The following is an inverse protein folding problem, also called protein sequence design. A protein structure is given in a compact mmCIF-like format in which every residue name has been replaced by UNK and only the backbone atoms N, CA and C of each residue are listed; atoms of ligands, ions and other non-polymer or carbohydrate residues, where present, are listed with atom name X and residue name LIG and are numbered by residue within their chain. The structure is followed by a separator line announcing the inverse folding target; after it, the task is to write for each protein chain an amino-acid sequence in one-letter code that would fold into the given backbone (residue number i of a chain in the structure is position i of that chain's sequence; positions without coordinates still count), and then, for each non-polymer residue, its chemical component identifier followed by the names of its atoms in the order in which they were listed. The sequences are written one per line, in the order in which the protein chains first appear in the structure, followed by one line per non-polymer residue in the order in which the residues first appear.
data_IF_244938569598
#
_entry.id   IF_244938569598
#
_cell.length_a   1.000
_cell.length_b   1.000
_cell.length_c   1.000
_cell.angle_alpha   90.00
_cell.angle_beta   90.00
_cell.angle_gamma   90.00
#
_symmetry.space_group_name_H-M   'P 1'
#
loop_
_entity.id
_entity.type
_entity.pdbx_description
1 polymer ?
#
# COMPACT_ATOMS: atom_id res chain seq x y z
N UNK A 1 -70.22 4.46 21.20
CA UNK A 1 -69.26 4.23 22.01
C UNK A 1 -68.24 3.78 21.03
N UNK A 2 -67.31 4.78 20.34
CA UNK A 2 -66.55 4.03 19.44
C UNK A 2 -65.38 3.81 19.63
N UNK A 3 -64.72 2.95 19.89
CA UNK A 3 -63.32 2.83 20.08
C UNK A 3 -62.28 2.45 18.70
N UNK A 4 -61.46 3.99 18.89
CA UNK A 4 -60.74 4.26 17.81
C UNK A 4 -59.28 3.48 18.26
N UNK A 5 -59.16 2.15 17.85
CA UNK A 5 -58.21 1.25 17.93
C UNK A 5 -57.03 1.58 16.55
N UNK A 6 -56.29 2.66 16.83
CA UNK A 6 -54.85 3.11 15.74
C UNK A 6 -53.93 2.13 15.72
N UNK A 7 -53.17 1.51 14.84
CA UNK A 7 -52.52 0.03 15.14
C UNK A 7 -50.69 1.68 15.44
N UNK A 8 -50.38 1.60 16.78
CA UNK A 8 -48.92 1.88 16.69
C UNK A 8 -48.09 1.12 15.94
N UNK A 9 -47.61 2.25 14.74
CA UNK A 9 -46.44 1.95 13.79
C UNK A 9 -45.05 1.55 13.91
N UNK A 10 -45.18 0.23 13.87
CA UNK A 10 -43.43 -0.36 14.22
C UNK A 10 -42.90 0.30 13.61
N UNK A 11 -41.67 1.67 14.01
CA UNK A 11 -40.57 2.11 12.84
C UNK A 11 -39.81 0.67 12.76
N UNK A 12 -39.33 0.42 11.16
CA UNK A 12 -38.26 -0.68 11.06
C UNK A 12 -37.07 -0.31 11.67
N UNK A 13 -36.39 -1.55 12.51
CA UNK A 13 -35.89 -1.97 13.48
C UNK A 13 -34.55 -1.71 12.17
N UNK A 14 -33.92 -0.30 11.65
CA UNK A 14 -32.92 -0.78 10.34
C UNK A 14 -31.50 -1.58 11.55
N UNK A 15 -31.43 -2.60 10.54
CA UNK A 15 -30.12 -3.37 10.66
C UNK A 15 -29.10 -2.63 11.00
N UNK A 16 -28.09 -2.87 11.65
CA UNK A 16 -26.27 -2.41 11.76
C UNK A 16 -25.97 -2.21 10.67
N UNK A 17 -26.25 -1.10 10.08
CA UNK A 17 -25.85 -0.02 8.94
C UNK A 17 -24.19 0.19 9.56
N UNK A 18 -23.27 0.09 8.74
CA UNK A 18 -22.22 1.04 9.10
C UNK A 18 -22.70 2.44 9.21
N UNK A 19 -22.38 3.32 10.04
CA UNK A 19 -22.40 4.79 10.08
C UNK A 19 -21.10 5.10 9.47
N UNK A 20 -21.83 6.00 7.97
CA UNK A 20 -20.32 6.44 7.24
C UNK A 20 -19.51 6.93 8.63
N UNK A 21 -20.06 7.81 8.86
CA UNK A 21 -20.04 9.43 9.27
C UNK A 21 -18.21 8.83 10.81
N UNK A 22 -19.27 7.68 11.62
CA UNK A 22 -18.65 6.96 12.82
C UNK A 22 -16.90 6.44 11.63
N UNK A 23 -16.91 5.71 10.80
CA UNK A 23 -16.80 5.14 10.13
C UNK A 23 -15.63 5.52 9.59
N UNK A 24 -15.49 7.36 9.11
CA UNK A 24 -15.22 7.96 8.66
C UNK A 24 -14.26 8.90 9.86
N UNK A 25 -14.75 8.76 10.97
CA UNK A 25 -13.87 9.41 12.12
C UNK A 25 -12.72 8.56 12.61
N UNK A 26 -13.26 7.35 12.82
CA UNK A 26 -12.38 6.11 12.85
C UNK A 26 -10.80 6.17 12.15
N UNK A 27 -11.48 6.46 10.87
CA UNK A 27 -9.98 6.26 9.76
C UNK A 27 -9.46 7.54 9.81
N UNK A 28 -9.88 8.77 9.75
CA UNK A 28 -9.46 9.85 10.45
C UNK A 28 -8.25 9.98 11.37
N UNK A 29 -8.96 9.60 12.82
CA UNK A 29 -8.31 9.37 13.87
C UNK A 29 -7.18 8.88 14.12
N UNK A 30 -6.90 7.10 12.98
CA UNK A 30 -6.49 6.85 12.96
C UNK A 30 -4.69 7.13 11.97
N UNK A 31 -5.49 7.68 11.61
CA UNK A 31 -4.33 8.56 10.47
C UNK A 31 -3.67 9.35 11.35
N UNK A 32 -4.19 10.68 11.83
CA UNK A 32 -3.78 11.46 13.08
C UNK A 32 -2.77 10.17 13.72
N UNK A 33 -3.34 9.74 14.51
CA UNK A 33 -2.02 8.47 15.74
C UNK A 33 -0.95 8.23 14.86
N UNK A 34 -1.37 7.61 14.06
CA UNK A 34 -0.18 6.98 13.06
C UNK A 34 0.85 8.20 12.91
N UNK A 35 0.23 9.25 12.49
CA UNK A 35 1.87 10.40 11.95
C UNK A 35 2.17 11.19 13.25
N UNK A 36 1.34 10.94 14.35
CA UNK A 36 1.69 11.61 16.05
C UNK A 36 2.71 10.46 16.49
N UNK A 37 2.65 9.12 17.03
CA UNK A 37 3.08 8.44 17.38
C UNK A 37 3.71 7.04 16.96
N UNK A 38 3.60 7.03 15.48
CA UNK A 38 3.67 5.25 14.69
C UNK A 38 2.66 4.91 15.06
N UNK A 39 3.60 3.48 14.51
CA UNK A 39 2.56 2.39 14.75
C UNK A 39 2.47 1.94 16.00
N UNK A 40 3.20 1.80 16.69
CA UNK A 40 3.52 1.24 17.70
C UNK A 40 2.61 1.97 19.01
N UNK A 41 2.52 3.21 18.83
CA UNK A 41 2.02 4.16 19.69
C UNK A 41 0.30 3.65 19.54
N UNK A 42 0.09 3.69 18.58
CA UNK A 42 -1.41 3.10 18.35
C UNK A 42 -2.41 2.10 18.96
N UNK A 43 -3.47 2.32 19.73
CA UNK A 43 -3.77 1.23 20.48
C UNK A 43 -5.50 1.26 20.02
N UNK A 44 -6.32 0.35 20.17
CA UNK A 44 -7.63 0.50 19.95
C UNK A 44 -8.64 1.02 20.21
N UNK A 45 -8.21 1.64 21.85
CA UNK A 45 -8.18 2.32 22.73
C UNK A 45 -7.90 3.91 22.62
N UNK A 46 -6.88 4.14 22.00
CA UNK A 46 -6.67 5.37 21.58
C UNK A 46 -7.34 6.28 20.09
N UNK A 47 -7.49 4.55 19.40
CA UNK A 47 -8.36 5.27 18.15
C UNK A 47 -9.88 5.81 18.91
N UNK A 48 -10.87 4.60 19.48
CA UNK A 48 -11.89 4.86 19.72
C UNK A 48 -11.74 6.23 20.23
N UNK A 49 -11.08 6.35 21.15
CA UNK A 49 -11.04 7.64 22.06
C UNK A 49 -10.67 9.40 21.39
N UNK A 50 -10.31 9.09 20.48
CA UNK A 50 -9.95 10.15 19.53
C UNK A 50 -10.92 10.43 18.27
N UNK A 51 -11.48 9.07 17.99
CA UNK A 51 -12.75 8.93 17.14
C UNK A 51 -14.04 9.56 18.06
N UNK A 52 -14.17 9.60 19.10
CA UNK A 52 -15.41 9.77 19.94
C UNK A 52 -16.18 8.85 20.05
N UNK A 53 -15.65 7.42 19.17
CA UNK A 53 -16.87 6.43 19.22
C UNK A 53 -16.56 5.48 20.38
N UNK A 54 -17.82 4.62 20.82
CA UNK A 54 -17.34 3.44 21.53
C UNK A 54 -16.15 2.01 21.06
N UNK A 55 -15.56 1.76 22.50
CA UNK A 55 -14.46 0.75 21.63
C UNK A 55 -15.17 -0.28 21.11
N UNK A 56 -16.18 -0.81 21.57
CA UNK A 56 -17.15 -2.19 20.93
C UNK A 56 -17.67 -1.27 19.21
N UNK A 57 -17.50 -0.16 19.22
CA UNK A 57 -18.04 -0.10 17.55
C UNK A 57 -16.71 -0.26 16.82
N UNK A 58 -15.11 0.05 16.79
CA UNK A 58 -14.00 -0.13 16.48
C UNK A 58 -13.71 -1.92 16.29
N UNK A 59 -13.74 -1.82 17.52
CA UNK A 59 -13.49 -3.54 17.10
C UNK A 59 -14.88 -4.56 16.29
N UNK A 60 -16.02 -4.20 16.50
CA UNK A 60 -17.00 -4.77 15.33
C UNK A 60 -16.65 -4.45 13.67
N UNK A 61 -16.13 -3.76 13.78
CA UNK A 61 -15.67 -3.13 12.47
C UNK A 61 -14.19 -3.54 12.08
N UNK A 62 -12.72 -3.48 12.95
CA UNK A 62 -11.90 -3.73 12.61
C UNK A 62 -11.19 -4.86 13.95
N UNK A 63 -11.30 -6.10 13.61
CA UNK A 63 -10.65 -7.29 14.63
C UNK A 63 -9.61 -6.91 15.51
N UNK A 64 -8.53 -6.38 14.69
CA UNK A 64 -6.96 -5.15 15.54
C UNK A 64 -7.00 -4.21 15.09
N UNK A 65 -5.78 -3.50 15.64
CA UNK A 65 -5.12 -2.35 15.46
C UNK A 65 -4.70 -2.36 13.72
N UNK A 66 -3.79 -3.61 13.10
CA UNK A 66 -3.24 -3.43 11.68
C UNK A 66 -4.42 -3.25 10.79
N UNK A 67 -5.50 -4.30 10.91
CA UNK A 67 -6.71 -4.11 10.10
C UNK A 67 -7.22 -2.30 9.78
N UNK A 68 -7.73 -1.66 10.77
CA UNK A 68 -8.07 -0.82 10.70
C UNK A 68 -6.91 0.39 10.37
N UNK A 69 -5.52 0.89 10.24
CA UNK A 69 -4.43 1.07 9.86
C UNK A 69 -4.19 0.76 8.69
N UNK A 70 -4.39 -0.49 8.42
CA UNK A 70 -4.08 -0.28 6.82
C UNK A 70 -5.41 0.08 5.99
N UNK A 71 -6.52 -0.02 6.41
CA UNK A 71 -7.58 0.76 5.69
C UNK A 71 -7.61 2.20 5.94
N UNK A 72 -6.84 2.64 6.88
CA UNK A 72 -6.98 4.12 7.43
C UNK A 72 -5.75 4.94 6.71
N UNK A 73 -4.69 4.21 5.52
CA UNK A 73 -3.78 5.30 5.00
C UNK A 73 -3.57 3.66 3.34
N UNK A 74 -5.17 3.42 2.91
CA UNK A 74 -5.00 2.50 1.86
C UNK A 74 -5.08 3.41 0.88
N UNK A 75 -5.39 4.75 0.90
CA UNK A 75 -5.51 5.49 -0.40
C UNK A 75 -3.86 5.63 -0.20
N UNK A 76 -2.82 6.29 0.39
CA UNK A 76 -1.52 6.48 0.64
C UNK A 76 -0.44 5.38 0.13
N UNK A 77 -1.36 3.86 0.41
CA UNK A 77 -0.61 2.72 -0.25
C UNK A 77 -0.66 2.61 -1.62
N UNK A 78 -1.65 3.13 -2.10
CA UNK A 78 -2.04 3.27 -3.54
C UNK A 78 -0.75 3.96 -4.67
N UNK A 79 -0.28 2.37 -5.42
CA UNK A 79 0.77 3.41 -6.49
C UNK A 79 0.31 4.33 -6.97
N UNK A 80 0.87 5.46 -7.26
CA UNK A 80 0.94 6.46 -8.32
C UNK A 80 0.87 6.05 -9.48
N UNK A 81 0.64 7.03 -10.98
CA UNK A 81 0.94 6.41 -12.16
C UNK A 81 2.22 6.02 -12.33
N UNK A 82 2.34 5.47 -13.50
CA UNK A 82 3.97 5.08 -13.93
C UNK A 82 4.79 6.63 -14.36
N UNK A 83 5.79 6.42 -13.68
CA UNK A 83 6.77 7.50 -13.78
C UNK A 83 7.09 7.76 -15.57
N UNK A 84 7.20 8.74 -16.46
CA UNK A 84 7.04 8.58 -17.66
C UNK A 84 8.36 10.39 -18.23
N UNK A 85 9.01 10.42 -17.72
CA UNK A 85 10.20 11.59 -17.54
C UNK A 85 10.77 11.54 -19.00
N UNK A 86 10.79 9.75 -19.61
CA UNK A 86 11.62 10.23 -21.29
C UNK A 86 13.05 9.31 -20.76
N UNK A 87 13.59 9.18 -19.28
CA UNK A 87 14.24 8.44 -19.01
C UNK A 87 14.60 7.35 -18.05
N UNK A 88 14.07 5.77 -18.63
CA UNK A 88 13.82 4.83 -17.85
C UNK A 88 14.58 5.04 -16.38
N UNK A 89 15.92 5.26 -16.35
CA UNK A 89 16.34 4.76 -14.84
C UNK A 89 15.88 5.95 -14.23
N UNK A 90 15.77 7.32 -14.95
CA UNK A 90 15.17 8.48 -13.90
C UNK A 90 13.62 7.72 -13.44
N UNK A 91 12.77 7.61 -13.91
CA UNK A 91 11.54 6.56 -13.77
C UNK A 91 11.36 5.13 -13.19
N UNK A 92 12.51 4.46 -13.15
CA UNK A 92 13.12 3.90 -12.05
C UNK A 92 13.14 4.19 -10.84
N UNK A 93 14.18 5.11 -10.95
CA UNK A 93 14.41 5.62 -9.33
C UNK A 93 13.11 6.57 -8.56
N UNK A 94 12.27 7.22 -9.43
CA UNK A 94 11.25 8.00 -8.74
C UNK A 94 10.37 6.80 -8.07
N UNK A 95 9.96 5.60 -9.01
CA UNK A 95 9.15 4.56 -8.77
C UNK A 95 9.27 3.99 -7.36
N UNK A 96 11.08 3.18 -7.71
CA UNK A 96 11.63 3.41 -6.21
C UNK A 96 11.46 3.89 -4.79
N UNK A 97 11.72 5.23 -5.13
CA UNK A 97 11.16 6.36 -4.03
C UNK A 97 10.17 6.13 -3.77
N UNK A 98 8.91 5.48 -4.32
CA UNK A 98 7.65 5.63 -4.34
C UNK A 98 7.20 4.49 -3.25
N UNK A 99 7.85 3.31 -3.66
CA UNK A 99 7.88 2.04 -3.00
C UNK A 99 8.22 1.63 -2.16
N UNK A 100 9.52 2.69 -1.60
CA UNK A 100 10.05 2.93 -0.32
C UNK A 100 8.96 3.48 0.28
N UNK A 101 8.78 4.70 0.35
CA UNK A 101 7.83 5.74 0.84
C UNK A 101 7.05 4.66 1.75
N UNK A 102 5.77 3.80 0.51
CA UNK A 102 4.56 3.45 1.19
C UNK A 102 5.06 2.13 1.60
N UNK A 103 6.17 1.85 1.68
CA UNK A 103 6.19 0.55 2.60
C UNK A 103 6.59 1.60 4.10
N UNK A 104 7.43 2.65 4.24
CA UNK A 104 7.94 3.46 5.11
C UNK A 104 6.58 3.97 5.88
N UNK A 105 5.78 4.52 5.24
CA UNK A 105 4.05 4.66 5.89
C UNK A 105 3.75 3.15 6.05
N UNK A 106 3.68 2.79 6.23
CA UNK A 106 3.22 1.37 7.15
C UNK A 106 4.11 0.98 8.42
N UNK A 107 5.10 2.11 8.40
CA UNK A 107 5.34 2.35 9.75
C UNK A 107 6.28 1.51 10.30
N UNK A 108 6.09 0.46 10.79
CA UNK A 108 6.84 -0.95 11.63
C UNK A 108 6.86 -2.22 10.59
N UNK A 109 8.40 -2.75 10.21
CA UNK A 109 7.80 -4.17 9.93
C UNK A 109 7.03 -5.07 10.45
N UNK A 110 6.67 -4.78 11.80
CA UNK A 110 5.70 -5.71 12.76
C UNK A 110 4.05 -5.50 12.15
N UNK A 111 4.05 -4.47 11.45
CA UNK A 111 2.61 -4.07 11.09
C UNK A 111 2.70 -5.37 9.35
N UNK A 112 3.44 -5.48 8.54
CA UNK A 112 3.76 -6.87 7.81
C UNK A 112 4.15 -7.90 8.43
N UNK A 113 4.86 -8.46 9.21
CA UNK A 113 4.90 -9.51 10.02
C UNK A 113 3.71 -9.66 10.37
N UNK A 114 2.46 -8.90 11.18
CA UNK A 114 1.56 -9.02 11.84
C UNK A 114 0.59 -9.39 10.99
N UNK A 115 0.20 -8.93 9.87
CA UNK A 115 -0.69 -8.97 8.74
C UNK A 115 -0.10 -10.69 8.30
N UNK A 116 0.93 -11.45 7.94
CA UNK A 116 1.33 -11.94 7.75
C UNK A 116 1.10 -13.72 8.98
N UNK A 117 1.43 -13.30 10.31
CA UNK A 117 0.90 -14.23 11.30
C UNK A 117 0.34 -14.19 11.84
N UNK A 118 -0.68 -12.73 12.21
CA UNK A 118 -1.66 -13.06 13.22
C UNK A 118 -3.11 -12.92 12.29
N UNK A 119 -3.32 -12.55 10.95
CA UNK A 119 -4.79 -12.54 10.17
C UNK A 119 -4.38 -13.47 8.96
N UNK A 120 -2.99 -14.63 8.94
CA UNK A 120 -3.21 -15.94 8.08
C UNK A 120 -2.78 -15.67 6.64
N UNK A 121 -4.08 -16.09 5.92
CA UNK A 121 -4.40 -16.07 4.20
C UNK A 121 -4.70 -14.70 4.20
N UNK A 122 -5.64 -14.67 4.44
CA UNK A 122 -6.83 -13.02 4.54
C UNK A 122 -5.03 -11.94 4.14
N UNK A 123 -4.33 -11.86 5.22
CA UNK A 123 -3.37 -10.94 5.31
C UNK A 123 -2.44 -10.84 4.17
N UNK A 124 -1.99 -12.32 4.04
CA UNK A 124 -1.54 -12.67 2.59
C UNK A 124 -1.64 -12.43 1.91
N UNK A 125 -3.06 -12.56 1.50
CA UNK A 125 -4.02 -11.59 -0.05
C UNK A 125 -3.84 -10.61 0.27
N UNK A 126 -4.00 -9.67 1.28
CA UNK A 126 -4.07 -8.08 0.81
C UNK A 126 -2.34 -7.45 0.47
N UNK A 127 -1.49 -8.25 1.58
CA UNK A 127 -0.66 -7.96 0.97
C UNK A 127 0.10 -8.04 -0.14
N UNK A 128 -0.34 -9.53 -0.44
CA UNK A 128 -0.11 -10.03 -2.22
C UNK A 128 -0.46 -9.13 -2.93
N UNK A 129 -1.98 -8.21 -3.10
CA UNK A 129 -2.81 -7.43 -4.16
C UNK A 129 -1.87 -5.86 -3.50
N UNK A 130 -1.44 -5.38 -2.75
CA UNK A 130 -0.85 -4.64 -2.73
C UNK A 130 0.85 -4.15 -3.16
N UNK A 131 1.60 -5.17 -2.82
CA UNK A 131 2.57 -5.60 -3.99
C UNK A 131 2.15 -5.69 -5.40
N UNK A 132 1.35 -6.67 -6.04
CA UNK A 132 1.02 -6.81 -7.68
C UNK A 132 0.51 -5.10 -7.71
N UNK A 133 -0.11 -4.40 -7.06
CA UNK A 133 -0.44 -3.05 -7.37
C UNK A 133 0.67 -2.22 -7.86
N UNK A 134 1.05 -2.47 -7.12
CA UNK A 134 3.14 -1.65 -7.07
C UNK A 134 3.63 -2.25 -8.16
N UNK A 135 3.30 -3.45 -8.59
CA UNK A 135 4.49 -4.41 -9.61
C UNK A 135 4.08 -3.63 -11.00
N UNK A 136 2.65 -3.40 -11.09
CA UNK A 136 2.13 -2.75 -12.54
C UNK A 136 2.74 -1.70 -12.85
N UNK A 137 2.52 -0.20 -12.43
CA UNK A 137 3.22 0.85 -12.93
C UNK A 137 5.24 0.69 -13.19
N UNK A 138 5.61 -0.49 -12.34
CA UNK A 138 6.69 -0.20 -12.72
C UNK A 138 6.95 -1.68 -14.17
N UNK A 139 6.15 -2.89 -14.47
CA UNK A 139 6.35 -3.33 -15.39
C UNK A 139 5.93 -2.21 -16.71
N UNK A 140 5.28 -1.55 -16.36
CA UNK A 140 4.83 -0.17 -17.49
C UNK A 140 5.66 0.76 -18.01
N UNK A 141 6.38 1.41 -16.75
CA UNK A 141 7.62 2.02 -16.84
C UNK A 141 8.70 1.69 -17.93
N UNK A 142 9.12 0.23 -17.28
CA UNK A 142 10.12 -0.91 -17.96
C UNK A 142 9.55 -0.61 -19.79
N UNK A 143 8.45 -1.73 -19.97
CA UNK A 143 8.01 -1.32 -21.01
C UNK A 143 8.21 -0.41 -22.11
N UNK A 144 7.70 1.37 -21.42
CA UNK A 144 7.87 2.23 -22.32
C UNK A 144 9.83 2.27 -22.19
N UNK A 145 10.37 2.00 -21.54
CA UNK A 145 11.96 2.17 -21.57
C UNK A 145 12.31 1.49 -23.06
N UNK A 146 11.35 0.01 -23.08
CA UNK A 146 11.94 -1.09 -24.00
C UNK A 146 11.45 -0.17 -25.25
N UNK A 147 10.37 -0.26 -25.45
CA UNK A 147 9.75 1.05 -26.66
C UNK A 147 10.79 2.17 -27.12
N UNK A 148 11.15 2.57 -26.15
CA UNK A 148 12.20 3.70 -26.80
C UNK A 148 13.50 3.49 -26.66
N UNK A 149 13.55 2.28 -26.86
CA UNK A 149 15.20 1.95 -26.88
C UNK A 149 16.16 2.25 -25.86
N UNK A 150 15.63 2.21 -24.27
CA UNK A 150 16.43 2.65 -23.42
C UNK A 150 16.85 1.36 -22.50
N UNK A 151 16.33 0.03 -22.92
CA UNK A 151 16.59 -1.04 -22.36
C UNK A 151 16.35 -2.15 -23.67
N UNK A 152 16.99 -3.54 -23.45
CA UNK A 152 16.88 -4.15 -24.31
C UNK A 152 15.52 -4.83 -24.65
N UNK A 153 15.00 -5.37 -25.46
CA UNK A 153 13.98 -6.25 -26.23
C UNK A 153 13.55 -7.82 -24.94
N UNK A 154 15.27 -8.41 -24.87
CA UNK A 154 15.38 -9.43 -24.53
C UNK A 154 15.34 -9.46 -22.69
N UNK A 155 14.93 -8.27 -22.07
CA UNK A 155 15.39 -7.83 -20.65
C UNK A 155 13.94 -8.47 -19.73
N UNK A 156 14.49 -9.48 -18.89
CA UNK A 156 13.23 -10.13 -18.50
C UNK A 156 12.35 -9.23 -17.07
N UNK A 157 11.52 -8.27 -18.16
CA UNK A 157 11.40 -7.20 -17.09
C UNK A 157 10.65 -7.60 -15.44
N UNK A 158 9.84 -8.62 -15.86
CA UNK A 158 9.03 -8.88 -14.69
C UNK A 158 10.01 -9.63 -13.56
N UNK A 159 11.44 -9.90 -14.12
CA UNK A 159 11.98 -10.49 -12.62
C UNK A 159 13.05 -9.19 -12.24
N UNK A 160 12.83 -8.39 -13.40
CA UNK A 160 13.52 -7.14 -12.76
C UNK A 160 12.82 -6.73 -11.52
N UNK A 161 11.76 -6.21 -12.16
CA UNK A 161 10.51 -5.77 -10.78
C UNK A 161 10.30 -6.29 -9.56
N UNK A 162 10.52 -8.09 -9.89
CA UNK A 162 10.28 -8.42 -8.35
C UNK A 162 11.16 -8.50 -7.96
N UNK A 163 12.63 -8.35 -8.38
CA UNK A 163 13.86 -7.97 -7.80
C UNK A 163 13.84 -7.17 -6.81
N UNK A 164 13.38 -6.29 -7.58
CA UNK A 164 13.36 -4.43 -6.81
C UNK A 164 12.27 -4.30 -5.62
N UNK A 165 11.40 -5.12 -5.95
CA UNK A 165 10.10 -5.08 -4.34
C UNK A 165 10.45 -6.52 -3.84
N UNK A 166 11.10 -6.91 -4.04
CA UNK A 166 12.13 -8.34 -3.38
C UNK A 166 13.32 -7.69 -2.53
N UNK A 167 13.99 -6.67 -3.04
CA UNK A 167 15.27 -5.80 -2.40
C UNK A 167 14.48 -5.11 -1.49
N UNK A 168 13.70 -4.00 -1.68
CA UNK A 168 13.02 -3.12 -0.69
C UNK A 168 12.54 -3.86 0.61
N UNK A 169 11.24 -5.03 0.12
CA UNK A 169 10.73 -6.04 1.11
C UNK A 169 12.06 -5.99 1.92
N UNK A 170 12.71 -6.84 1.46
CA UNK A 170 13.57 -7.84 2.36
C UNK A 170 14.31 -6.17 3.41
N UNK A 171 14.82 -5.84 2.83
CA UNK A 171 15.76 -4.57 3.82
C UNK A 171 14.67 -3.92 4.54
N UNK A 172 13.53 -3.52 4.10
CA UNK A 172 12.82 -2.40 5.25
C UNK A 172 12.04 -3.50 5.87
N UNK A 173 11.00 -4.53 5.61
CA UNK A 173 10.49 -5.53 6.66
C UNK A 173 11.53 -6.75 7.29
N UNK A 174 11.98 -7.46 6.86
CA UNK A 174 12.68 -8.61 7.08
C UNK A 174 13.91 -7.96 8.13
N UNK A 175 14.33 -6.93 7.68
CA UNK A 175 16.30 -7.01 8.10
C UNK A 175 15.87 -5.63 9.01
N UNK A 176 14.95 -5.16 8.49
CA UNK A 176 14.09 -3.69 9.55
C UNK A 176 15.18 -2.30 9.35
N UNK A 177 15.98 -2.51 8.01
CA UNK A 177 17.09 -1.61 7.63
C UNK A 177 16.39 -0.18 6.70
N UNK A 178 16.59 1.13 7.11
CA UNK A 178 16.40 2.26 6.37
C UNK A 178 17.36 2.31 4.96
N UNK A 179 15.93 2.47 3.52
CA UNK A 179 17.04 2.02 2.34
C UNK A 179 17.73 3.53 2.06
N UNK A 180 18.70 4.09 1.85
CA UNK A 180 19.51 4.92 1.16
C UNK A 180 19.13 5.07 -0.13
N UNK A 181 19.59 6.55 -0.03
CA UNK A 181 19.23 6.83 -2.12
C UNK A 181 20.08 6.43 -2.79
N UNK A 182 21.56 5.96 -2.21
CA UNK A 182 22.95 5.16 -2.98
C UNK A 182 22.28 3.53 -3.20
N UNK A 183 21.18 3.05 -2.27
CA UNK A 183 20.83 1.92 -2.44
C UNK A 183 19.96 1.95 -3.56
N UNK A 184 18.95 2.71 -3.64
CA UNK A 184 17.98 2.62 -4.81
C UNK A 184 18.79 3.11 -6.15
N UNK A 185 19.99 4.21 -6.21
CA UNK A 185 20.74 4.37 -7.41
C UNK A 185 21.38 2.84 -8.02
N UNK A 186 21.96 2.49 -7.06
CA UNK A 186 22.60 1.10 -7.09
C UNK A 186 22.09 -0.09 -8.25
N UNK A 187 20.40 -0.28 -7.60
CA UNK A 187 19.78 -0.68 -8.23
C UNK A 187 19.52 -0.33 -9.55
N UNK A 188 19.09 0.40 -9.83
CA UNK A 188 18.87 1.19 -11.17
C UNK A 188 19.92 1.09 -12.26
N UNK A 189 21.41 0.92 -11.38
CA UNK A 189 22.56 0.96 -12.04
C UNK A 189 22.62 -0.57 -12.26
N UNK A 190 21.92 -1.54 -12.03
CA UNK A 190 22.28 -2.93 -12.11
C UNK A 190 21.54 -2.97 -13.50
N UNK A 191 20.44 -2.27 -14.15
CA UNK A 191 19.72 -1.86 -15.49
C UNK A 191 21.07 -2.17 -16.74
N UNK A 192 20.67 -3.33 -17.37
CA UNK A 192 21.65 -3.30 -18.67
C UNK A 192 21.83 -1.77 -19.07
N UNK A 193 23.11 -1.49 -19.55
CA UNK A 193 22.56 -0.50 -21.11
C UNK A 193 21.91 -0.48 -21.96
N UNK A 194 21.59 1.02 -22.48
CA UNK A 194 20.36 0.57 -23.46
C UNK A 194 21.20 -0.09 -25.16
N UNK A 195 20.48 -0.70 -25.98
CA UNK A 195 21.64 -1.39 -26.92
C UNK A 195 22.06 -0.42 -27.98
N UNK A 196 23.11 -1.02 -28.24
CA UNK A 196 24.02 0.01 -29.13
C UNK A 196 23.37 0.14 -30.03
N UNK A 197 23.99 1.49 -31.01
CA UNK A 197 22.70 0.94 -32.52
C UNK A 197 23.46 0.05 -33.51
N UNK A 198 22.32 -0.88 -33.66
CA UNK A 198 22.67 -2.21 -34.45
C UNK A 198 23.27 -1.85 -35.77
N UNK A 199 24.44 -2.77 -35.28
CA UNK A 199 25.49 -2.67 -36.94
C UNK A 199 24.58 -2.79 -37.72
N UNK A 200 23.95 -1.69 -38.79
CA UNK A 200 24.14 -2.28 -40.25
C UNK A 200 24.73 -3.61 -40.42
N UNK A 201 24.67 -4.88 -41.03
CA UNK A 201 25.71 -5.34 -42.03
C UNK A 201 25.90 -4.76 -43.28
N UNK A 202 27.16 -4.34 -43.06
CA UNK A 202 27.72 -4.24 -44.37
C UNK A 202 28.02 -5.26 -45.17
N UNK A 203 26.82 -5.42 -45.97
CA UNK A 203 26.93 -6.61 -46.70
C UNK A 203 27.45 -6.42 -47.83
#
# INVERSE_FOLDING_TARGET
MDHDDRPVGSRPRRGPHRDPDAHEAVLAATRELVAEFGYKGVTMERIASRAGVARMTVYRWWPNKAAVITEAVADRLAPGPAPDTGDVREDALLWLRGLVRTLTLLGDPSVVTGALTERGEPGRAELRDLLKAHAEPAAQLMRNGVARGGLPEDLPLDAVVDGWIGYVVYRTVFLGQEIAEADLRDLVRLLPPPPGPSGGEAG
#
